data_IF_260463475731
#
_entry.id   IF_260463475731
#
_cell.length_a   1.000
_cell.length_b   1.000
_cell.length_c   1.000
_cell.angle_alpha   90.00
_cell.angle_beta   90.00
_cell.angle_gamma   90.00
#
_symmetry.space_group_name_H-M   'P 1'
#
loop_
_entity.id
_entity.type
_entity.pdbx_description
1 polymer ?
#
# COMPACT_ATOMS: atom_id res chain seq x y z
N UNK A 1 -14.54 0.67 1.99
CA UNK A 1 -13.31 1.30 1.48
C UNK A 1 -12.60 1.66 2.89
N UNK A 2 -11.14 1.77 3.15
CA UNK A 2 -10.55 2.71 4.33
C UNK A 2 -10.37 3.66 4.67
N UNK A 3 -10.86 4.45 5.68
CA UNK A 3 -10.78 5.83 6.28
C UNK A 3 -9.79 5.76 7.08
N UNK A 4 -9.39 5.36 7.80
CA UNK A 4 -7.69 5.74 8.08
C UNK A 4 -6.72 4.34 8.48
N UNK A 5 -5.99 4.93 8.80
CA UNK A 5 -4.91 3.52 9.54
C UNK A 5 -4.10 4.54 10.50
N UNK A 6 -4.42 3.19 11.79
CA UNK A 6 -4.21 3.32 12.98
C UNK A 6 -2.77 2.57 13.29
N UNK A 7 -1.61 3.49 14.10
CA UNK A 7 -0.19 2.57 14.16
C UNK A 7 0.03 3.34 15.72
N UNK A 8 0.50 2.15 16.70
CA UNK A 8 1.14 2.84 17.87
C UNK A 8 2.20 1.49 17.84
N UNK A 9 3.20 2.17 18.84
CA UNK A 9 4.03 1.97 19.20
C UNK A 9 5.03 0.72 18.20
N UNK A 10 4.93 1.34 16.75
CA UNK A 10 5.60 0.58 15.77
C UNK A 10 7.19 1.74 14.97
N UNK A 11 7.79 0.81 15.63
CA UNK A 11 9.26 0.92 14.69
C UNK A 11 9.68 2.61 15.33
N UNK A 12 9.59 3.59 14.52
CA UNK A 12 9.86 4.97 15.11
C UNK A 12 9.23 5.81 15.60
N UNK A 13 7.71 5.28 15.23
CA UNK A 13 6.43 5.96 15.61
C UNK A 13 5.73 5.39 17.29
N UNK A 14 5.73 6.53 18.01
CA UNK A 14 5.10 6.48 19.05
C UNK A 14 3.65 5.82 18.96
N UNK A 15 3.01 7.06 18.12
CA UNK A 15 1.48 6.53 17.31
C UNK A 15 1.09 7.83 16.15
N UNK A 16 1.01 7.11 15.56
CA UNK A 16 0.37 8.10 14.18
C UNK A 16 -0.90 7.24 13.36
N UNK A 17 -2.01 8.30 12.84
CA UNK A 17 -3.28 8.15 12.80
C UNK A 17 -3.06 8.65 10.86
N UNK A 18 -3.53 7.85 10.17
CA UNK A 18 -3.62 8.29 8.79
C UNK A 18 -4.54 8.27 8.23
N UNK A 19 -5.91 9.45 7.71
CA UNK A 19 -7.11 9.32 7.37
C UNK A 19 -6.68 8.98 5.90
N UNK A 20 -7.35 8.22 5.09
CA UNK A 20 -7.09 8.24 3.62
C UNK A 20 -8.16 8.81 2.84
N UNK A 21 -7.64 9.10 1.60
CA UNK A 21 -8.07 9.59 0.48
C UNK A 21 -8.13 8.40 -0.14
N UNK A 22 -8.40 8.95 -1.78
CA UNK A 22 -8.31 8.12 -2.83
C UNK A 22 -7.03 8.08 -2.91
N UNK A 23 -5.92 9.16 -2.99
CA UNK A 23 -4.76 8.96 -3.32
C UNK A 23 -4.15 9.75 -2.04
N UNK A 24 -3.11 8.98 -1.89
CA UNK A 24 -2.12 9.64 -0.12
C UNK A 24 -0.90 9.10 -0.49
N UNK A 25 0.25 10.32 -0.65
CA UNK A 25 1.58 10.38 -0.37
C UNK A 25 2.32 10.50 1.36
N UNK A 26 3.31 9.84 0.90
CA UNK A 26 4.15 10.11 2.20
C UNK A 26 5.54 10.30 1.96
N UNK A 27 5.81 11.74 2.01
CA UNK A 27 7.13 11.94 1.81
C UNK A 27 8.05 12.88 3.09
N UNK A 28 8.86 13.14 2.99
CA UNK A 28 10.17 13.54 3.74
C UNK A 28 11.31 13.14 3.59
N UNK A 29 12.30 13.70 4.59
CA UNK A 29 13.18 12.95 4.24
C UNK A 29 13.90 11.52 4.20
N UNK A 30 15.39 11.24 4.14
CA UNK A 30 15.81 9.73 3.91
C UNK A 30 15.64 9.19 5.53
N UNK A 31 15.52 7.86 5.90
CA UNK A 31 14.92 7.74 7.05
C UNK A 31 14.17 8.07 8.33
N UNK A 32 13.25 8.67 7.07
CA UNK A 32 12.49 9.42 8.80
C UNK A 32 11.29 8.55 9.15
N UNK A 33 10.85 7.25 7.89
CA UNK A 33 10.07 6.37 9.16
C UNK A 33 9.11 5.85 7.68
N UNK A 34 8.70 6.82 6.90
CA UNK A 34 8.01 6.40 5.70
C UNK A 34 7.91 4.91 5.39
N UNK A 35 8.79 4.13 5.09
CA UNK A 35 8.60 2.48 4.81
C UNK A 35 8.12 2.18 6.20
N UNK A 36 8.23 2.38 7.18
CA UNK A 36 7.56 1.71 8.58
C UNK A 36 6.21 2.13 8.62
N UNK A 37 5.96 3.01 7.91
CA UNK A 37 4.22 3.06 8.21
C UNK A 37 3.67 2.32 6.67
N UNK A 38 3.61 1.47 5.43
CA UNK A 38 3.84 0.78 4.74
C UNK A 38 4.22 -0.31 5.40
N UNK A 39 5.04 -0.86 6.31
CA UNK A 39 5.53 -2.41 6.70
C UNK A 39 4.38 -2.35 8.20
N UNK A 40 4.00 -1.45 8.46
CA UNK A 40 2.82 -1.40 9.77
C UNK A 40 1.37 -1.84 8.78
N UNK A 41 1.28 -1.38 7.96
CA UNK A 41 0.07 -1.75 7.13
C UNK A 41 0.24 -3.25 6.76
N UNK A 42 1.63 -4.08 6.00
CA UNK A 42 1.79 -5.16 5.72
C UNK A 42 1.66 -6.00 6.82
N UNK A 43 1.99 -5.79 7.90
CA UNK A 43 2.43 -6.47 9.01
C UNK A 43 0.42 -6.37 9.57
N UNK A 44 -0.34 -5.01 9.37
CA UNK A 44 -1.26 -5.86 9.88
C UNK A 44 -2.05 -6.78 8.71
N UNK A 45 -1.63 -6.22 7.95
CA UNK A 45 -2.61 -7.49 6.90
C UNK A 45 -2.41 -8.84 6.94
N UNK A 46 -1.42 -8.92 7.29
CA UNK A 46 -0.94 -10.39 7.58
C UNK A 46 -1.57 -11.12 8.71
N UNK A 47 -1.52 -9.62 9.68
CA UNK A 47 -2.60 -10.31 11.68
C UNK A 47 -4.26 -10.29 10.87
N UNK A 48 -4.63 -9.44 9.81
CA UNK A 48 -6.38 -9.79 9.59
C UNK A 48 -6.45 -10.85 8.54
N UNK A 49 -5.65 -11.18 7.61
CA UNK A 49 -6.32 -11.79 6.36
C UNK A 49 -5.93 -13.53 6.68
N UNK A 50 -5.31 -14.30 7.72
CA UNK A 50 -5.16 -15.74 8.40
C UNK A 50 -6.45 -15.99 8.33
N UNK A 51 -6.83 -16.83 8.07
CA UNK A 51 -8.17 -17.68 7.83
C UNK A 51 -8.98 -18.36 9.10
N UNK A 52 -7.96 -18.14 10.46
CA UNK A 52 -8.75 -19.15 11.76
C UNK A 52 -8.43 -17.40 12.45
N UNK A 53 -9.22 -17.23 12.46
CA UNK A 53 -9.76 -15.84 13.69
C UNK A 53 -8.31 -16.38 15.29
N UNK A 54 -8.28 -15.21 15.25
CA UNK A 54 -7.22 -14.95 16.35
C UNK A 54 -6.65 -16.15 17.16
N UNK A 55 -5.65 -17.63 16.71
CA UNK A 55 -5.21 -17.99 16.96
C UNK A 55 -3.48 -17.67 17.14
N UNK A 56 -3.29 -17.58 18.53
CA UNK A 56 -2.13 -16.42 19.17
C UNK A 56 -0.40 -17.59 18.72
N UNK A 57 -0.80 -19.28 18.53
CA UNK A 57 -0.20 -19.90 18.10
C UNK A 57 0.42 -18.77 16.48
N UNK A 58 -0.35 -18.24 15.69
CA UNK A 58 0.09 -17.32 14.70
C UNK A 58 1.25 -16.14 14.94
N UNK A 59 0.23 -15.46 16.17
CA UNK A 59 1.37 -14.22 16.33
C UNK A 59 2.66 -14.60 16.72
N UNK A 60 2.62 -15.92 17.15
CA UNK A 60 3.85 -16.51 17.56
C UNK A 60 4.95 -16.65 16.46
N UNK A 61 4.21 -17.32 15.34
CA UNK A 61 4.14 -18.15 14.08
C UNK A 61 4.94 -16.72 13.25
N UNK A 62 4.42 -15.93 13.09
CA UNK A 62 4.71 -14.28 12.63
C UNK A 62 6.09 -13.78 13.11
N UNK A 63 6.36 -14.17 14.44
CA UNK A 63 7.79 -14.47 15.36
C UNK A 63 9.02 -15.34 14.40
N UNK A 64 8.44 -16.61 14.12
CA UNK A 64 9.05 -18.13 13.99
C UNK A 64 8.95 -18.59 13.21
N UNK A 65 8.35 -18.59 12.29
CA UNK A 65 7.58 -19.23 11.10
C UNK A 65 8.57 -19.07 10.13
N UNK A 66 9.54 -19.86 8.93
CA UNK A 66 10.31 -20.01 8.25
C UNK A 66 9.63 -19.77 6.83
N UNK A 67 8.27 -20.20 6.91
CA UNK A 67 7.48 -19.90 5.34
C UNK A 67 6.74 -18.59 5.06
N UNK A 68 7.09 -17.17 6.05
CA UNK A 68 6.77 -16.44 6.06
C UNK A 68 7.02 -15.62 4.49
N UNK A 69 6.31 -14.95 3.86
CA UNK A 69 6.81 -14.17 2.95
C UNK A 69 8.32 -13.41 2.79
N UNK A 70 9.24 -13.73 1.76
CA UNK A 70 9.97 -12.78 2.15
C UNK A 70 10.50 -11.58 2.41
N UNK A 71 9.20 -10.77 2.44
CA UNK A 71 8.80 -9.32 3.06
C UNK A 71 8.88 -8.92 4.64
N UNK A 72 7.94 -9.85 5.24
CA UNK A 72 8.17 -9.93 6.52
C UNK A 72 9.75 -10.47 6.62
N UNK A 73 10.42 -9.28 7.34
CA UNK A 73 12.09 -9.70 8.00
C UNK A 73 11.53 -10.54 9.11
N UNK A 74 12.77 -11.78 9.52
CA UNK A 74 12.13 -12.30 10.64
C UNK A 74 12.61 -11.09 11.75
N UNK A 75 11.61 -10.27 12.31
CA UNK A 75 11.57 -9.38 13.16
C UNK A 75 11.22 -9.83 14.26
N UNK A 76 12.26 -10.13 15.80
CA UNK A 76 12.16 -10.03 16.69
C UNK A 76 11.47 -8.99 17.29
N UNK A 77 10.65 -9.07 18.12
CA UNK A 77 9.45 -7.87 18.70
C UNK A 77 9.98 -6.86 19.26
N UNK A 78 10.82 -7.22 19.79
CA UNK A 78 12.31 -5.96 19.93
C UNK A 78 12.45 -4.67 19.36
N UNK A 79 12.90 -5.67 18.11
CA UNK A 79 12.97 -4.77 17.10
C UNK A 79 12.19 -3.67 16.26
N UNK A 80 10.61 -4.72 16.04
CA UNK A 80 9.67 -3.45 16.07
C UNK A 80 8.88 -2.44 16.86
N UNK A 81 8.87 -3.11 18.09
CA UNK A 81 8.13 -2.32 19.65
C UNK A 81 9.53 -1.12 19.45
N UNK A 82 8.17 0.19 19.40
CA UNK A 82 8.86 1.52 19.49
C UNK A 82 9.41 1.58 20.99
N UNK A 83 11.34 2.30 20.24
CA UNK A 83 12.55 2.46 21.38
C UNK A 83 12.97 1.30 21.89
N UNK A 84 12.75 -0.08 21.29
CA UNK A 84 13.01 -1.42 21.85
C UNK A 84 11.98 -1.91 22.71
N UNK A 85 10.99 -1.11 24.03
CA UNK A 85 10.61 -1.61 25.02
C UNK A 85 9.50 -2.23 24.80
N UNK A 86 9.93 -3.68 25.04
CA UNK A 86 9.39 -4.99 24.99
C UNK A 86 8.18 -5.21 25.89
N UNK A 87 8.31 -4.33 27.45
CA UNK A 87 6.84 -4.09 28.13
C UNK A 87 6.14 -3.32 27.24
N UNK A 88 5.60 -2.81 26.43
CA UNK A 88 4.61 -1.48 25.53
C UNK A 88 4.35 -2.75 24.37
N UNK A 89 2.73 -2.40 24.28
CA UNK A 89 2.08 -3.07 23.87
C UNK A 89 2.19 -2.28 21.78
N UNK A 90 2.46 -3.01 20.65
CA UNK A 90 1.97 -2.64 19.42
C UNK A 90 0.88 -2.77 19.15
N UNK A 91 0.35 -1.63 18.60
CA UNK A 91 -0.92 -1.85 18.52
C UNK A 91 -1.32 -1.04 16.90
N UNK A 92 -1.72 -2.09 16.07
CA UNK A 92 -2.58 -1.54 14.67
C UNK A 92 -3.32 -1.99 13.99
N UNK A 93 -4.12 -0.64 13.53
CA UNK A 93 -5.64 -1.09 13.22
C UNK A 93 -5.88 -0.23 11.88
N UNK A 94 -7.36 -0.56 11.35
CA UNK A 94 -8.06 0.65 10.82
C UNK A 94 -9.08 0.88 10.67
N UNK A 95 -9.69 2.04 10.05
CA UNK A 95 -11.42 2.14 9.97
C UNK A 95 -11.45 1.99 8.74
N UNK A 96 -12.38 1.27 8.44
CA UNK A 96 -13.29 1.00 6.81
C UNK A 96 -14.60 1.74 7.11
N UNK A 97 -15.26 1.77 5.64
CA UNK A 97 -16.73 1.99 5.45
C UNK A 97 -17.21 0.92 4.58
N UNK A 98 -18.03 0.14 4.85
CA UNK A 98 -18.90 -0.58 4.11
C UNK A 98 -20.25 -0.56 4.35
N UNK A 99 -21.16 -0.63 3.45
CA UNK A 99 -22.19 -0.66 3.53
C UNK A 99 -23.13 0.74 4.25
N UNK A 100 -22.23 1.80 4.16
CA UNK A 100 -22.41 3.28 4.85
C UNK A 100 -22.34 3.54 6.23
N UNK A 101 -21.72 1.86 6.89
CA UNK A 101 -21.61 2.00 8.43
C UNK A 101 -20.05 1.82 8.27
N UNK A 102 -19.57 2.95 9.06
CA UNK A 102 -18.44 3.10 9.97
C UNK A 102 -18.29 2.34 10.70
N UNK A 103 -16.44 1.29 10.64
CA UNK A 103 -16.41 0.61 11.27
C UNK A 103 -14.53 0.45 12.06
N UNK A 104 -13.99 0.78 12.57
CA UNK A 104 -12.67 0.32 13.11
C UNK A 104 -11.98 -0.74 14.24
N UNK A 105 -11.47 -1.10 13.61
CA UNK A 105 -10.73 -2.55 14.85
C UNK A 105 -9.01 -1.74 14.88
N UNK A 106 -8.71 -2.69 16.07
CA UNK A 106 -7.29 -2.49 16.25
C UNK A 106 -7.45 -3.03 16.93
N UNK A 107 -5.81 -3.70 16.39
CA UNK A 107 -5.22 -5.20 17.39
C UNK A 107 -3.78 -4.50 17.86
N UNK A 108 -3.94 -5.37 19.13
CA UNK A 108 -2.52 -4.94 19.87
C UNK A 108 -1.78 -6.58 20.52
N UNK A 109 -0.64 -5.95 20.78
CA UNK A 109 0.27 -7.49 20.46
C UNK A 109 1.61 -7.15 21.14
N UNK A 110 2.18 -7.88 22.04
CA UNK A 110 3.05 -8.11 22.48
C UNK A 110 3.84 -9.36 22.91
N UNK A 111 5.06 -10.08 23.29
CA UNK A 111 5.20 -11.09 23.82
C UNK A 111 4.48 -12.21 24.51
N UNK A 112 3.85 -11.31 25.64
CA UNK A 112 3.26 -11.61 26.97
C UNK A 112 1.44 -11.31 26.80
N UNK A 113 1.13 -10.84 25.41
CA UNK A 113 -0.15 -9.66 25.96
C UNK A 113 -0.93 -9.96 24.37
N UNK A 114 -2.06 -9.94 24.33
CA UNK A 114 -2.35 -9.47 23.19
C UNK A 114 -3.72 -9.38 23.42
N UNK A 115 -4.53 -7.92 22.51
CA UNK A 115 -5.67 -7.33 22.78
C UNK A 115 -6.41 -6.50 21.38
N UNK A 116 -7.55 -6.69 21.71
CA UNK A 116 -8.69 -6.37 20.40
C UNK A 116 -9.31 -5.42 20.62
N UNK A 117 -9.71 -3.85 19.85
CA UNK A 117 -10.88 -2.97 20.15
C UNK A 117 -11.36 -3.15 18.07
N UNK A 118 -12.88 -3.01 18.93
CA UNK A 118 -13.95 -2.83 17.73
C UNK A 118 -14.42 -1.31 18.22
N UNK A 119 -14.72 -0.73 17.21
CA UNK A 119 -15.96 0.44 16.89
C UNK A 119 -16.81 0.20 16.00
N UNK A 120 -17.86 0.11 16.41
CA UNK A 120 -18.85 0.36 15.72
C UNK A 120 -19.92 1.16 16.35
N UNK A 121 -20.21 1.90 15.45
CA UNK A 121 -22.16 2.67 15.63
C UNK A 121 -21.73 3.49 16.96
N UNK A 122 -20.51 3.94 17.37
CA UNK A 122 -20.88 4.64 18.23
C UNK A 122 -20.38 3.60 20.20
N UNK A 123 -20.56 2.10 19.69
CA UNK A 123 -20.03 1.14 20.51
C UNK A 123 -18.54 0.50 20.48
N UNK A 124 -18.05 0.35 21.72
CA UNK A 124 -16.78 -0.20 21.70
C UNK A 124 -16.51 -1.34 22.58
N UNK A 125 -16.02 -2.36 21.28
CA UNK A 125 -15.32 -3.88 22.43
C UNK A 125 -14.06 -4.19 22.35
N UNK A 126 -13.96 -4.06 23.72
CA UNK A 126 -12.43 -4.76 23.98
C UNK A 126 -12.13 -5.83 24.93
N UNK A 127 -11.57 -6.65 24.22
CA UNK A 127 -10.74 -7.97 24.68
C UNK A 127 -9.35 -8.09 25.14
N UNK A 128 -8.88 -8.48 25.89
CA UNK A 128 -7.80 -8.62 26.38
C UNK A 128 -7.18 -9.93 27.18
N UNK A 129 -6.19 -10.36 26.69
CA UNK A 129 -6.08 -12.04 26.89
C UNK A 129 -3.77 -11.66 27.37
N UNK A 130 -4.17 -12.85 28.28
CA UNK A 130 -2.75 -12.85 28.35
C UNK A 130 -2.07 -14.14 27.45
N UNK A 131 -0.91 -14.00 27.40
CA UNK A 131 -0.08 -15.26 26.24
C UNK A 131 0.43 -16.14 27.60
N UNK A 132 0.26 -17.04 27.57
CA UNK A 132 0.37 -18.34 28.02
C UNK A 132 -0.07 -19.46 26.89
N UNK A 133 1.23 -20.67 27.35
CA UNK A 133 0.96 -21.63 26.41
C UNK A 133 -0.33 -22.51 26.42
N UNK A 134 -1.23 -21.82 27.57
CA UNK A 134 -2.73 -22.35 27.54
C UNK A 134 -3.60 -21.14 27.64
N UNK A 135 -4.62 -21.12 26.58
CA UNK A 135 -5.36 -20.07 25.82
C UNK A 135 -6.40 -19.92 27.75
N UNK A 136 -5.89 -18.87 27.95
CA UNK A 136 -6.79 -18.23 28.97
C UNK A 136 -6.95 -16.65 28.67
N UNK A 137 -8.49 -16.16 28.28
CA UNK A 137 -8.73 -14.98 28.24
C UNK A 137 -9.52 -14.19 28.69
N UNK A 138 -9.08 -13.13 29.44
CA UNK A 138 -9.90 -12.03 30.29
C UNK A 138 -10.67 -10.64 29.75
N UNK A 139 -12.19 -11.37 29.52
CA UNK A 139 -12.67 -10.06 28.33
C UNK A 139 -13.59 -8.97 29.83
N UNK A 140 -12.70 -8.00 29.67
CA UNK A 140 -12.79 -6.80 30.22
C UNK A 140 -13.82 -5.40 29.59
N UNK A 141 -14.81 -5.42 30.09
CA UNK A 141 -15.86 -4.50 29.87
C UNK A 141 -16.25 -4.53 28.39
N UNK A 142 -17.59 -5.02 28.69
CA UNK A 142 -18.37 -4.52 27.03
C UNK A 142 -20.10 -3.63 27.43
N UNK A 143 -19.88 -3.17 26.22
CA UNK A 143 -21.74 -2.39 26.61
C UNK A 143 -22.74 -3.51 26.47
N UNK A 144 -22.50 -4.69 26.59
CA UNK A 144 -22.93 -6.05 25.99
C UNK A 144 -22.98 -7.20 27.00
N UNK A 145 -22.49 -7.12 27.73
CA UNK A 145 -22.38 -7.88 29.19
C UNK A 145 -21.86 -8.58 29.29
N UNK A 146 -20.73 -9.12 30.84
CA UNK A 146 -19.79 -10.13 31.02
C UNK A 146 -19.96 -11.34 29.71
N UNK A 147 -19.06 -11.39 28.71
CA UNK A 147 -18.75 -12.56 28.26
C UNK A 147 -17.55 -13.89 29.04
N UNK A 148 -18.07 -15.01 29.37
CA UNK A 148 -16.83 -15.86 30.19
C UNK A 148 -16.10 -16.98 28.91
N UNK A 149 -14.81 -16.84 28.44
CA UNK A 149 -14.14 -17.73 27.73
C UNK A 149 -13.98 -18.62 28.05
N UNK A 150 -14.03 -20.16 27.48
CA UNK A 150 -13.89 -21.53 27.87
C UNK A 150 -13.12 -22.07 27.15
N UNK A 151 -11.41 -22.58 27.20
CA UNK A 151 -10.47 -23.13 26.26
C UNK A 151 -10.85 -23.82 25.03
N UNK A 152 -10.24 -23.24 24.14
CA UNK A 152 -10.75 -23.39 22.71
C UNK A 152 -10.25 -22.43 21.85
N UNK A 153 -10.55 -22.59 20.35
CA UNK A 153 -9.97 -22.13 19.36
C UNK A 153 -10.94 -20.44 19.20
N UNK A 154 -10.77 -19.52 18.98
CA UNK A 154 -11.72 -17.92 19.41
C UNK A 154 -12.82 -18.18 18.19
N UNK A 155 -13.29 -18.74 17.36
CA UNK A 155 -14.53 -19.26 16.52
C UNK A 155 -14.95 -20.11 17.32
N UNK A 156 -14.96 -20.70 18.23
CA UNK A 156 -15.23 -21.64 19.15
C UNK A 156 -16.21 -21.21 20.01
N UNK A 157 -15.13 -19.96 20.94
CA UNK A 157 -15.56 -19.42 21.86
C UNK A 157 -16.47 -18.25 21.83
N UNK A 158 -17.17 -17.70 20.97
CA UNK A 158 -18.47 -16.78 20.61
C UNK A 158 -19.15 -17.42 20.76
N UNK A 159 -19.76 -18.59 21.25
CA UNK A 159 -21.11 -19.06 22.01
C UNK A 159 -21.66 -18.98 23.13
N UNK A 160 -22.46 -18.15 23.49
CA UNK A 160 -23.27 -17.53 24.43
C UNK A 160 -23.51 -16.08 24.85
N UNK A 161 -24.80 -15.70 23.74
CA UNK A 161 -25.86 -14.58 24.07
C UNK A 161 -25.00 -13.05 23.37
N UNK A 162 -26.33 -12.46 22.55
CA UNK A 162 -26.19 -10.91 22.40
C UNK A 162 -24.72 -10.21 21.79
N UNK A 163 -24.86 -10.30 20.67
CA UNK A 163 -23.61 -9.21 19.57
C UNK A 163 -22.95 -10.07 18.66
N UNK A 164 -23.38 -11.23 18.20
CA UNK A 164 -22.51 -12.43 17.95
C UNK A 164 -22.39 -12.50 16.02
N UNK A 165 -23.65 -11.67 15.59
CA UNK A 165 -24.03 -11.19 14.21
C UNK A 165 -23.16 -10.19 13.66
N UNK A 166 -23.25 -9.49 14.40
CA UNK A 166 -22.30 -8.04 13.84
C UNK A 166 -21.14 -8.29 14.30
N UNK A 167 -20.30 -8.74 15.08
CA UNK A 167 -19.22 -9.06 15.14
C UNK A 167 -18.65 -9.74 14.17
N UNK A 168 -19.50 -11.24 13.79
CA UNK A 168 -18.72 -11.86 13.04
C UNK A 168 -18.57 -11.07 11.44
N UNK A 169 -19.75 -10.62 11.04
CA UNK A 169 -20.53 -9.64 10.40
C UNK A 169 -18.83 -8.81 9.67
N UNK A 170 -18.58 -8.41 10.89
CA UNK A 170 -17.29 -6.61 11.10
C UNK A 170 -16.24 -7.63 10.85
N UNK A 171 -15.78 -9.18 11.74
CA UNK A 171 -15.02 -10.11 11.59
C UNK A 171 -14.40 -9.95 9.77
N UNK A 172 -15.91 -10.22 9.03
CA UNK A 172 -15.43 -10.87 7.84
C UNK A 172 -15.09 -9.75 6.85
N UNK A 173 -15.98 -8.17 6.91
CA UNK A 173 -15.56 -7.00 6.34
C UNK A 173 -14.24 -6.89 6.55
N UNK A 174 -13.54 -6.67 7.78
CA UNK A 174 -12.37 -6.25 7.93
C UNK A 174 -11.27 -7.89 7.34
N UNK A 175 -11.78 -8.38 6.82
CA UNK A 175 -11.04 -9.72 6.07
C UNK A 175 -10.88 -9.48 4.91
N UNK A 176 -12.09 -9.16 4.19
CA UNK A 176 -12.36 -8.62 3.54
C UNK A 176 -11.41 -7.57 2.51
N UNK A 177 -11.89 -6.73 3.26
CA UNK A 177 -11.48 -5.39 2.46
C UNK A 177 -9.41 -5.17 3.36
N UNK A 178 -9.09 -5.79 4.17
CA UNK A 178 -7.85 -6.14 4.52
C UNK A 178 -6.86 -7.25 3.46
N UNK A 179 -8.02 -8.31 3.18
CA UNK A 179 -7.31 -8.85 2.14
C UNK A 179 -7.17 -8.56 0.35
N UNK A 180 -7.59 -6.94 0.31
CA UNK A 180 -7.57 -6.30 -0.90
C UNK A 180 -6.36 -5.45 -0.66
N UNK A 181 -5.41 -5.53 0.55
CA UNK A 181 -4.47 -4.32 0.44
C UNK A 181 -3.14 -5.15 -0.61
N UNK A 182 -2.20 -4.08 -1.73
CA UNK A 182 -1.82 -4.93 -2.41
C UNK A 182 -0.29 -4.06 -2.57
N UNK A 183 0.94 -4.58 -2.98
CA UNK A 183 2.11 -3.84 -2.52
C UNK A 183 2.91 -4.12 -3.59
N UNK A 184 2.99 -3.26 -4.64
CA UNK A 184 3.91 -2.95 -5.24
C UNK A 184 5.42 -2.25 -4.80
N UNK A 185 6.79 -3.11 -4.90
CA UNK A 185 8.14 -2.55 -4.48
C UNK A 185 8.37 -2.00 -5.48
N UNK A 186 9.72 -1.36 -5.82
CA UNK A 186 10.51 -0.75 -6.49
C UNK A 186 11.19 -1.42 -7.08
N UNK A 187 11.21 -1.95 -8.51
CA UNK A 187 11.89 -2.46 -9.51
C UNK A 187 13.24 -2.17 -10.34
N UNK A 188 14.17 -2.99 -9.68
CA UNK A 188 15.63 -2.86 -10.72
C UNK A 188 15.32 -3.70 -11.36
N UNK A 189 14.98 -3.85 -12.58
CA UNK A 189 14.79 -4.95 -12.91
C UNK A 189 15.42 -4.77 -14.43
N UNK A 190 16.33 -5.36 -15.76
CA UNK A 190 16.53 -5.05 -17.08
C UNK A 190 15.14 -5.98 -17.47
N UNK A 191 14.36 -5.12 -18.97
CA UNK A 191 13.46 -5.64 -19.89
C UNK A 191 14.14 -7.08 -20.70
N UNK A 192 13.58 -8.18 -20.83
CA UNK A 192 13.57 -9.30 -21.40
C UNK A 192 12.97 -9.25 -22.54
N UNK A 193 13.72 -9.14 -23.88
CA UNK A 193 13.10 -9.58 -25.14
C UNK A 193 12.17 -10.57 -25.29
N UNK A 194 12.65 -11.65 -24.59
CA UNK A 194 12.31 -12.75 -24.56
C UNK A 194 11.89 -13.21 -23.29
N UNK A 195 10.55 -13.45 -23.17
CA UNK A 195 10.05 -14.19 -21.40
C UNK A 195 9.77 -15.28 -21.07
N UNK A 196 10.26 -16.35 -20.42
CA UNK A 196 9.29 -17.54 -20.76
C UNK A 196 8.03 -17.99 -20.09
N UNK A 197 7.41 -18.23 -20.74
CA UNK A 197 6.21 -18.61 -20.03
C UNK A 197 5.85 -19.57 -18.71
N UNK A 198 5.40 -18.72 -17.63
CA UNK A 198 5.25 -19.35 -16.20
C UNK A 198 4.24 -20.40 -16.58
N UNK A 199 4.25 -21.55 -15.81
CA UNK A 199 3.37 -22.46 -15.53
C UNK A 199 1.86 -21.97 -14.78
N UNK A 200 1.71 -21.30 -14.34
CA UNK A 200 0.55 -20.64 -14.53
C UNK A 200 0.14 -19.34 -13.90
N UNK A 201 -0.66 -18.68 -13.65
CA UNK A 201 -1.10 -17.57 -13.46
C UNK A 201 -1.10 -17.17 -11.90
N UNK A 202 -0.43 -16.00 -11.87
CA UNK A 202 -0.50 -15.41 -10.76
C UNK A 202 -1.07 -14.73 -9.79
N UNK A 203 -1.47 -15.43 -8.55
CA UNK A 203 -2.88 -14.53 -7.77
C UNK A 203 -2.47 -13.07 -7.97
N UNK A 204 -3.32 -12.35 -7.22
CA UNK A 204 -3.41 -10.32 -7.07
C UNK A 204 -1.84 -10.39 -5.84
N UNK A 205 -1.76 -11.60 -4.65
CA UNK A 205 -1.16 -11.70 -4.25
C UNK A 205 0.66 -11.96 -4.29
N UNK A 206 1.06 -12.24 -5.46
CA UNK A 206 1.68 -12.82 -6.22
C UNK A 206 2.27 -11.69 -7.21
N UNK A 207 1.37 -11.04 -7.68
CA UNK A 207 2.00 -9.78 -9.00
C UNK A 207 2.53 -9.01 -8.38
N UNK A 208 3.41 -8.62 -8.81
CA UNK A 208 4.67 -7.57 -8.73
C UNK A 208 5.16 -7.28 -10.10
N UNK A 209 6.05 -6.03 -10.10
CA UNK A 209 6.10 -5.42 -11.22
C UNK A 209 7.08 -6.38 -12.58
N UNK A 210 7.76 -7.29 -11.68
CA UNK A 210 8.70 -8.25 -12.43
C UNK A 210 7.58 -9.17 -13.33
N UNK A 211 6.66 -9.25 -12.99
CA UNK A 211 5.84 -10.71 -13.45
C UNK A 211 4.76 -9.90 -13.74
N UNK A 212 3.85 -8.62 -13.52
CA UNK A 212 3.69 -7.94 -14.77
C UNK A 212 3.01 -8.03 -16.14
N UNK A 213 3.77 -8.31 -17.11
CA UNK A 213 3.72 -8.51 -18.33
C UNK A 213 3.52 -10.52 -18.21
N UNK A 214 3.57 -11.07 -17.33
CA UNK A 214 3.16 -12.75 -17.79
C UNK A 214 1.84 -12.99 -17.38
N UNK A 215 1.34 -11.71 -16.45
CA UNK A 215 -0.07 -11.36 -16.04
C UNK A 215 -0.39 -10.97 -17.12
N UNK A 216 0.11 -10.22 -17.95
CA UNK A 216 -0.62 -9.58 -19.36
C UNK A 216 -0.75 -10.86 -20.32
N UNK A 217 0.38 -11.55 -20.73
CA UNK A 217 0.41 -12.71 -21.44
C UNK A 217 -0.98 -13.73 -20.89
N UNK A 218 -1.09 -14.38 -19.66
CA UNK A 218 -1.98 -15.13 -19.10
C UNK A 218 -3.59 -14.61 -19.14
N UNK A 219 -3.75 -13.56 -18.90
CA UNK A 219 -5.17 -13.23 -18.98
C UNK A 219 -5.72 -12.87 -20.51
N UNK A 220 -4.38 -12.51 -21.21
CA UNK A 220 -4.97 -12.82 -23.09
C UNK A 220 -6.25 -13.76 -23.27
N UNK A 221 -6.72 -14.30 -22.73
CA UNK A 221 -7.85 -14.93 -23.04
C UNK A 221 -9.26 -14.78 -21.92
N UNK A 222 -8.80 -13.97 -21.30
CA UNK A 222 -9.92 -14.22 -19.92
C UNK A 222 -10.75 -12.52 -19.95
N UNK A 223 -11.68 -12.40 -19.42
CA UNK A 223 -12.34 -11.23 -18.71
C UNK A 223 -10.96 -10.07 -18.19
N UNK A 224 -11.47 -9.07 -18.31
CA UNK A 224 -10.33 -8.06 -18.06
C UNK A 224 -9.48 -7.31 -18.63
N UNK A 225 -9.12 -8.67 -20.24
CA UNK A 225 -7.21 -8.16 -20.62
C UNK A 225 -7.74 -7.25 -21.96
N UNK A 226 -9.32 -6.94 -22.09
CA UNK A 226 -9.36 -5.35 -23.35
C UNK A 226 -9.19 -4.63 -22.06
N UNK A 227 -10.05 -4.34 -21.20
CA UNK A 227 -9.86 -3.50 -20.15
C UNK A 227 -8.65 -2.82 -20.13
N UNK A 228 -7.54 -3.49 -19.78
CA UNK A 228 -6.04 -3.55 -19.00
C UNK A 228 -5.86 -3.15 -20.86
N UNK A 229 -6.01 -3.90 -22.20
CA UNK A 229 -5.02 -3.21 -22.67
C UNK A 229 -5.47 -2.05 -23.39
N UNK A 230 -6.89 -1.81 -23.30
CA UNK A 230 -7.16 -0.27 -23.68
C UNK A 230 -6.74 0.46 -22.67
N UNK A 231 -6.37 0.67 -21.55
CA UNK A 231 -5.84 1.31 -20.64
C UNK A 231 -4.41 1.46 -21.27
N UNK A 232 -3.75 0.50 -21.63
CA UNK A 232 -2.35 0.90 -21.53
C UNK A 232 -2.53 1.35 -23.19
N UNK A 233 -3.00 0.98 -24.31
CA UNK A 233 -3.01 1.73 -25.25
C UNK A 233 -3.53 3.22 -25.18
N UNK A 234 -4.09 3.40 -24.54
CA UNK A 234 -4.40 4.97 -25.18
C UNK A 234 -3.00 5.80 -23.98
N UNK A 235 -2.89 5.32 -23.42
CA UNK A 235 -2.08 5.64 -22.45
C UNK A 235 -0.40 5.50 -23.86
N UNK A 236 -0.11 4.83 -24.38
CA UNK A 236 0.84 4.37 -25.17
C UNK A 236 0.49 5.24 -26.63
N UNK A 237 -0.67 6.13 -27.04
CA UNK A 237 -0.83 6.52 -27.87
C UNK A 237 -0.51 8.11 -28.06
N UNK A 238 0.10 8.56 -26.89
CA UNK A 238 0.58 9.83 -26.38
C UNK A 238 2.41 9.74 -26.99
N UNK A 239 2.76 8.63 -27.47
CA UNK A 239 3.86 8.31 -27.90
C UNK A 239 4.09 7.61 -28.98
N UNK A 240 3.07 7.67 -29.86
CA UNK A 240 3.28 7.02 -30.99
C UNK A 240 3.17 5.98 -31.04
N UNK A 241 2.52 5.11 -30.11
CA UNK A 241 2.38 3.40 -30.10
C UNK A 241 1.30 3.30 -29.73
N UNK A 242 0.82 1.85 -30.18
CA UNK A 242 -0.50 1.37 -30.07
C UNK A 242 -0.55 -0.02 -29.65
N UNK A 243 -1.85 -0.50 -29.67
CA UNK A 243 -1.87 -2.44 -29.98
C UNK A 243 -0.81 -2.93 -29.29
N UNK A 244 -0.50 -2.71 -28.09
CA UNK A 244 0.36 -3.74 -27.24
C UNK A 244 -0.07 -4.97 -27.29
N UNK A 245 0.70 -6.26 -27.37
CA UNK A 245 0.20 -7.51 -27.86
C UNK A 245 1.04 -8.46 -26.95
N UNK A 246 0.71 -9.74 -26.38
CA UNK A 246 1.48 -10.24 -25.64
C UNK A 246 2.05 -12.17 -26.55
N UNK A 247 2.49 -12.18 -27.11
CA UNK A 247 2.95 -13.04 -28.47
C UNK A 247 3.52 -14.35 -27.52
N UNK A 248 2.53 -15.72 -28.76
CA UNK A 248 3.87 -16.77 -28.17
C UNK A 248 4.80 -16.38 -29.13
N UNK A 249 6.24 -17.17 -28.56
CA UNK A 249 7.42 -17.05 -28.91
C UNK A 249 8.02 -18.53 -29.64
N UNK A 250 9.04 -19.05 -30.04
CA UNK A 250 9.65 -20.50 -29.87
C UNK A 250 9.94 -21.02 -28.24
N UNK A 251 10.28 -22.41 -28.43
CA UNK A 251 10.59 -22.74 -27.00
C UNK A 251 9.73 -22.70 -26.04
N UNK A 252 8.23 -22.43 -25.51
CA UNK A 252 8.05 -22.18 -24.51
C UNK A 252 8.23 -21.04 -23.83
N UNK A 253 8.38 -19.82 -24.72
CA UNK A 253 8.42 -18.28 -24.49
C UNK A 253 7.37 -17.35 -25.04
N UNK A 254 7.72 -16.29 -24.56
CA UNK A 254 6.45 -14.94 -25.26
C UNK A 254 7.26 -13.47 -25.22
N UNK A 255 6.66 -12.86 -25.93
CA UNK A 255 7.01 -11.71 -26.28
C UNK A 255 6.23 -10.64 -25.84
N UNK A 256 6.18 -9.14 -25.59
CA UNK A 256 5.47 -8.05 -25.60
C UNK A 256 5.73 -7.20 -26.53
N UNK A 257 4.84 -7.24 -27.88
CA UNK A 257 5.21 -6.35 -28.96
C UNK A 257 4.30 -4.81 -28.98
N UNK A 258 4.43 -3.70 -29.29
CA UNK A 258 3.66 -2.60 -29.65
C UNK A 258 3.76 -2.39 -30.63
N UNK A 259 2.60 -1.47 -31.64
CA UNK A 259 3.03 -1.08 -32.89
C UNK A 259 3.16 0.38 -32.81
N UNK A 260 4.36 0.73 -33.84
CA UNK A 260 4.66 2.09 -33.86
C UNK A 260 3.38 2.57 -34.92
N UNK A 261 2.98 3.80 -34.54
CA UNK A 261 1.59 4.26 -35.57
C UNK A 261 2.23 4.64 -36.69
N UNK A 262 3.30 5.30 -36.99
CA UNK A 262 4.00 6.04 -38.42
C UNK A 262 4.48 5.04 -39.33
N UNK A 263 5.07 4.05 -38.58
CA UNK A 263 6.21 3.23 -39.41
C UNK A 263 5.30 1.52 -39.77
N UNK A 264 4.16 1.88 -38.90
CA UNK A 264 3.11 0.34 -38.82
C UNK A 264 4.18 -0.59 -38.81
N UNK A 265 4.87 -1.17 -38.00
CA UNK A 265 6.23 -2.10 -37.64
C UNK A 265 5.69 -2.44 -36.02
N UNK A 266 5.95 -3.63 -35.97
CA UNK A 266 5.94 -3.83 -34.45
C UNK A 266 7.51 -3.90 -33.49
N UNK A 267 7.59 -2.96 -32.70
CA UNK A 267 8.56 -3.39 -31.84
C UNK A 267 8.45 -3.82 -30.40
N UNK A 268 9.67 -4.77 -30.17
CA UNK A 268 9.64 -5.30 -29.12
C UNK A 268 9.43 -4.12 -27.41
N UNK A 269 8.57 -4.52 -26.69
CA UNK A 269 8.65 -3.48 -25.10
C UNK A 269 10.27 -3.20 -25.04
N UNK A 270 11.11 -4.06 -24.89
CA UNK A 270 12.22 -4.22 -24.41
C UNK A 270 13.04 -3.00 -25.39
N UNK A 271 12.59 -2.42 -26.64
CA UNK A 271 13.48 -1.81 -27.22
C UNK A 271 12.88 -0.05 -26.77
N UNK A 272 11.41 -0.20 -26.40
CA UNK A 272 10.86 1.70 -26.13
C UNK A 272 11.99 1.79 -25.46
N UNK A 273 12.04 3.38 -25.18
CA UNK A 273 12.07 4.51 -24.07
C UNK A 273 12.35 3.48 -23.09
N UNK A 274 13.36 3.84 -22.61
CA UNK A 274 13.56 3.23 -20.88
C UNK A 274 12.14 3.94 -19.47
N UNK A 275 11.65 4.77 -20.19
CA UNK A 275 10.85 5.27 -19.06
C UNK A 275 9.17 4.95 -19.29
N UNK A 276 8.75 4.24 -20.67
CA UNK A 276 7.84 3.73 -20.74
C UNK A 276 7.57 2.62 -20.58
N UNK A 277 8.57 1.41 -20.42
CA UNK A 277 8.95 0.72 -20.01
C UNK A 277 8.59 -0.17 -18.52
N UNK A 278 8.69 1.13 -17.66
CA UNK A 278 9.08 1.30 -15.97
C UNK A 278 7.15 1.70 -15.73
N UNK A 279 6.83 2.35 -16.99
CA UNK A 279 5.29 2.37 -16.41
C UNK A 279 4.12 1.71 -16.57
N UNK A 280 4.78 0.51 -17.83
CA UNK A 280 3.46 -0.57 -18.26
C UNK A 280 3.02 -1.54 -17.01
N UNK A 281 4.28 -1.91 -16.82
CA UNK A 281 4.02 -2.73 -15.33
C UNK A 281 2.96 -2.35 -14.36
N UNK A 282 2.94 -0.97 -13.79
CA UNK A 282 2.30 0.35 -13.01
C UNK A 282 1.13 -0.04 -13.49
N UNK A 283 1.01 -0.07 -14.50
CA UNK A 283 -1.17 0.43 -15.33
C UNK A 283 -0.97 -0.96 -15.15
N UNK A 284 -0.69 -2.40 -15.74
CA UNK A 284 -1.20 -3.65 -15.38
C UNK A 284 -1.33 -4.03 -14.39
N UNK A 285 -0.81 -3.58 -13.27
CA UNK A 285 -0.80 -4.30 -11.86
C UNK A 285 -1.77 -3.28 -11.39
N UNK A 286 -2.15 -2.33 -11.70
CA UNK A 286 -3.19 -1.38 -11.10
C UNK A 286 -4.85 -1.79 -11.76
N UNK A 287 -4.35 -2.12 -13.00
CA UNK A 287 -5.21 -2.76 -13.88
C UNK A 287 -5.71 -3.94 -13.33
N UNK A 288 -4.92 -4.74 -12.81
CA UNK A 288 -5.42 -6.30 -12.73
C UNK A 288 -5.70 -6.10 -10.98
N UNK A 289 -4.97 -5.47 -10.25
CA UNK A 289 -6.02 -6.05 -8.82
C UNK A 289 -7.36 -5.76 -8.46
N UNK A 290 -7.91 -6.61 -7.48
CA UNK A 290 -9.12 -6.58 -7.29
C UNK A 290 -10.26 -5.39 -7.08
N UNK A 291 -10.98 -5.13 -7.22
CA UNK A 291 -11.63 -4.04 -7.24
C UNK A 291 -11.78 -3.32 -5.75
N UNK A 292 -11.65 -1.81 -5.56
CA UNK A 292 -11.95 -1.35 -4.16
C UNK A 292 -10.50 -1.68 -3.31
N UNK A 293 -9.18 -1.98 -4.02
CA UNK A 293 -8.18 -2.48 -3.09
C UNK A 293 -7.41 -1.37 -2.68
N UNK A 294 -6.88 -1.22 -1.81
CA UNK A 294 -5.54 -0.15 -1.31
C UNK A 294 -4.36 -0.78 -1.40
N UNK A 295 -3.57 -0.10 -1.88
CA UNK A 295 -2.44 -0.28 -3.52
C UNK A 295 -1.54 0.61 -2.37
N UNK A 296 -0.59 -0.18 -2.03
CA UNK A 296 0.84 0.46 -1.42
C UNK A 296 1.68 0.44 -2.45
N UNK A 297 2.33 1.69 -2.90
CA UNK A 297 3.73 1.69 -3.52
C UNK A 297 4.99 2.45 -3.17
N UNK A 298 6.04 1.80 -3.24
CA UNK A 298 7.36 2.12 -2.42
C UNK A 298 8.34 2.96 -3.92
N UNK A 299 8.03 3.91 -3.72
CA UNK A 299 9.34 4.76 -4.46
C UNK A 299 8.93 4.63 -6.19
N UNK A 300 8.20 4.95 -6.61
CA UNK A 300 7.69 4.43 -7.81
C UNK A 300 8.63 5.19 -8.58
N UNK A 301 9.18 6.42 -8.43
CA UNK A 301 10.32 7.37 -9.14
C UNK A 301 11.52 6.57 -9.34
N UNK A 302 12.04 5.25 -8.68
CA UNK A 302 12.99 5.27 -8.87
C UNK A 302 13.16 4.50 -10.05
N UNK A 303 14.34 4.87 -11.08
CA UNK A 303 14.79 4.99 -12.43
C UNK A 303 13.90 5.49 -13.49
N UNK A 304 12.81 6.05 -12.81
CA UNK A 304 12.19 7.07 -14.40
C UNK A 304 12.50 8.15 -14.16
N UNK A 305 13.05 8.98 -15.61
CA UNK A 305 13.01 10.17 -15.75
C UNK A 305 12.05 11.12 -15.23
N UNK A 306 12.38 12.32 -14.73
CA UNK A 306 11.41 13.51 -13.93
C UNK A 306 9.79 13.47 -14.84
N UNK A 307 9.89 13.72 -16.48
CA UNK A 307 8.77 13.56 -16.78
C UNK A 307 7.75 12.52 -16.75
N UNK A 308 8.49 10.88 -16.85
CA UNK A 308 7.13 9.93 -16.67
C UNK A 308 7.12 9.45 -15.15
N UNK A 309 7.93 10.54 -14.32
CA UNK A 309 7.34 10.17 -13.22
C UNK A 309 6.04 11.28 -12.97
N UNK A 310 6.10 12.55 -13.08
CA UNK A 310 5.12 13.41 -13.61
C UNK A 310 3.68 12.53 -14.51
N UNK A 311 4.30 12.28 -15.40
CA UNK A 311 3.15 11.77 -16.31
C UNK A 311 2.62 10.40 -15.76
N UNK A 312 3.00 9.33 -14.72
CA UNK A 312 2.43 8.77 -13.94
C UNK A 312 1.49 8.82 -12.91
N UNK A 313 1.87 10.14 -12.18
CA UNK A 313 1.32 10.37 -11.15
C UNK A 313 -0.06 11.50 -12.18
N UNK A 314 0.07 11.79 -13.13
CA UNK A 314 -1.20 12.93 -13.96
C UNK A 314 -2.19 11.49 -14.05
N UNK A 315 -1.79 9.90 -14.47
CA UNK A 315 -2.60 8.99 -14.65
C UNK A 315 -3.53 8.10 -13.85
N UNK A 316 -2.69 8.79 -12.82
CA UNK A 316 -3.22 8.28 -11.31
C UNK A 316 -5.00 8.05 -11.07
N UNK A 317 -5.54 9.53 -10.90
CA UNK A 317 -7.01 9.41 -10.63
C UNK A 317 -7.78 8.76 -11.70
N UNK A 318 -7.55 8.70 -13.11
CA UNK A 318 -8.30 7.98 -13.93
C UNK A 318 -7.57 6.44 -14.11
N UNK A 319 -6.65 6.12 -13.46
CA UNK A 319 -6.45 4.84 -13.39
C UNK A 319 -6.81 3.78 -12.21
N UNK A 320 -7.30 4.47 -11.09
CA UNK A 320 -7.99 3.84 -9.85
C UNK A 320 -9.36 4.44 -9.75
N UNK A 321 -9.95 5.26 -10.56
CA UNK A 321 -11.23 5.81 -10.59
C UNK A 321 -12.24 4.80 -10.99
N UNK A 322 -12.26 3.61 -11.95
CA UNK A 322 -12.71 2.62 -12.62
C UNK A 322 -13.15 1.92 -11.54
N UNK A 323 -11.68 0.89 -10.81
CA UNK A 323 -12.13 -0.09 -10.19
C UNK A 323 -11.95 0.28 -8.72
N UNK A 324 -12.13 1.83 -8.14
CA UNK A 324 -11.94 2.47 -6.90
C UNK A 324 -11.17 2.29 -6.08
N UNK A 325 -10.01 2.01 -6.54
CA UNK A 325 -8.44 1.99 -5.80
C UNK A 325 -8.40 3.39 -5.13
N UNK A 326 -8.04 3.14 -3.78
CA UNK A 326 -6.79 3.62 -2.91
C UNK A 326 -5.65 3.35 -2.91
N UNK A 327 -5.03 4.53 -3.35
CA UNK A 327 -3.56 4.76 -3.42
C UNK A 327 -2.57 4.96 -2.12
N UNK A 328 -1.70 4.72 -1.61
CA UNK A 328 -0.62 5.03 -0.69
C UNK A 328 0.52 5.01 -1.23
N UNK A 329 1.43 6.07 -1.38
CA UNK A 329 2.67 5.80 -2.33
C UNK A 329 3.72 6.45 -1.15
N UNK A 330 4.71 5.98 -1.04
CA UNK A 330 5.99 6.25 -0.26
C UNK A 330 6.82 7.13 -1.21
N UNK A 331 7.21 8.29 -1.60
CA UNK A 331 7.84 8.85 -2.66
C UNK A 331 8.72 9.97 -2.26
N UNK A 332 9.76 10.07 -2.83
CA UNK A 332 11.15 11.43 -2.85
C UNK A 332 10.98 12.29 -4.24
N UNK A 333 9.56 12.02 -4.93
CA UNK A 333 9.66 12.81 -6.39
C UNK A 333 8.75 14.00 -5.85
N UNK A 334 9.27 15.23 -6.28
CA UNK A 334 8.44 16.69 -6.48
C UNK A 334 7.73 16.66 -7.82
N UNK A 335 8.27 15.97 -9.06
CA UNK A 335 7.57 15.60 -10.09
C UNK A 335 6.36 14.91 -9.88
N UNK A 336 6.08 13.85 -9.21
CA UNK A 336 4.77 13.64 -8.67
C UNK A 336 4.19 14.42 -7.80
N UNK A 337 4.20 14.80 -7.07
CA UNK A 337 3.43 15.89 -6.20
C UNK A 337 3.33 16.89 -6.82
N UNK A 338 4.10 17.83 -7.52
CA UNK A 338 3.75 18.91 -8.53
C UNK A 338 2.67 18.39 -9.58
N UNK A 339 2.63 17.25 -9.65
CA UNK A 339 2.02 17.16 -10.90
C UNK A 339 0.37 16.75 -10.39
N UNK A 340 0.41 16.01 -9.04
CA UNK A 340 -1.03 15.67 -8.65
C UNK A 340 -1.45 17.37 -8.05
N UNK A 341 -0.22 18.22 -7.44
CA UNK A 341 -0.89 20.01 -6.99
C UNK A 341 -1.63 20.31 -8.50
N UNK A 342 -1.17 20.11 -9.33
CA UNK A 342 -1.48 20.90 -11.17
C UNK A 342 -2.56 20.69 -11.50
N UNK A 343 -3.20 18.97 -11.14
CA UNK A 343 -4.26 18.94 -11.31
C UNK A 343 -5.37 19.32 -10.57
N UNK A 344 -5.31 19.73 -9.60
CA UNK A 344 -6.33 20.10 -8.16
C UNK A 344 -6.07 21.90 -9.11
N UNK A 345 -5.43 22.47 -8.72
CA UNK A 345 -5.00 23.59 -9.60
C UNK A 345 -5.45 23.55 -11.57
N UNK A 346 -5.85 22.63 -11.96
CA UNK A 346 -6.76 22.42 -13.80
C UNK A 346 -8.29 22.12 -13.02
N UNK A 347 -8.36 21.97 -11.96
CA UNK A 347 -10.04 21.37 -11.06
C UNK A 347 -10.37 20.28 -11.87
N UNK A 348 -9.23 19.13 -12.11
CA UNK A 348 -9.38 17.86 -12.91
C UNK A 348 -9.29 16.71 -11.45
N UNK A 349 -8.68 17.49 -10.50
CA UNK A 349 -8.60 16.27 -9.07
C UNK A 349 -9.34 17.04 -7.93
N UNK A 350 -10.24 16.74 -7.45
CA UNK A 350 -10.47 17.34 -5.77
C UNK A 350 -9.75 17.18 -4.77
N UNK A 351 -9.61 18.27 -4.16
CA UNK A 351 -8.95 18.54 -3.12
C UNK A 351 -8.98 17.21 -1.72
N UNK A 352 -10.03 17.05 -1.56
CA UNK A 352 -10.50 15.82 -1.30
C UNK A 352 -10.11 14.43 -1.51
N UNK A 353 -9.64 14.26 -2.85
CA UNK A 353 -9.06 13.05 -3.16
C UNK A 353 -7.98 12.79 -2.82
N UNK A 354 -6.63 13.80 -2.43
CA UNK A 354 -5.77 13.83 -2.31
C UNK A 354 -5.24 14.50 -0.66
N UNK A 355 -4.37 13.41 0.01
CA UNK A 355 -3.61 13.77 1.18
C UNK A 355 -2.18 13.70 0.95
N UNK A 356 -1.57 14.87 1.72
CA UNK A 356 -0.20 14.75 1.59
C UNK A 356 0.34 15.01 2.80
N UNK A 357 1.79 13.58 3.12
CA UNK A 357 2.01 13.56 4.60
C UNK A 357 3.42 13.57 4.61
N UNK A 358 3.50 14.50 5.97
CA UNK A 358 5.11 14.87 5.71
C UNK A 358 5.56 13.90 6.74
N UNK A 359 6.70 13.05 6.60
CA UNK A 359 7.25 12.54 8.10
C UNK A 359 8.70 13.14 8.33
N UNK A 360 8.54 13.08 9.52
CA UNK A 360 10.43 13.45 9.95
C UNK A 360 10.26 13.26 11.26
N UNK A 361 12.01 13.05 11.61
CA UNK A 361 12.50 13.02 12.85
C UNK A 361 12.46 13.73 13.61
N UNK A 362 11.45 13.74 14.91
CA UNK A 362 12.27 15.07 16.21
C UNK A 362 12.24 13.63 17.19
N UNK A 363 13.70 14.30 17.63
CA UNK A 363 14.26 13.11 18.27
C UNK A 363 14.42 11.24 18.34
N UNK A 364 14.31 10.81 19.15
CA UNK A 364 13.91 9.34 18.51
C UNK A 364 12.73 8.83 17.92
N UNK A 365 11.61 10.26 17.39
CA UNK A 365 10.20 9.45 17.58
C UNK A 365 10.35 10.37 16.02
N UNK A 366 9.39 9.14 15.19
CA UNK A 366 8.73 9.82 13.75
C UNK A 366 7.55 10.73 14.25
N UNK A 367 7.49 12.07 13.85
CA UNK A 367 6.20 12.20 13.20
C UNK A 367 5.53 12.56 11.95
N UNK A 368 4.06 11.59 11.75
CA UNK A 368 3.67 11.93 10.82
C UNK A 368 2.35 13.29 10.66
N UNK A 369 2.89 14.26 9.69
CA UNK A 369 1.70 15.60 9.62
C UNK A 369 0.98 15.53 8.56
N UNK A 370 -0.17 15.87 8.36
CA UNK A 370 -0.87 16.18 7.23
C UNK A 370 -0.63 17.42 6.96
N UNK A 371 -0.45 17.85 5.41
CA UNK A 371 0.00 19.27 4.53
C UNK A 371 -1.42 19.32 4.41
N UNK A 372 -1.45 20.89 4.37
CA UNK A 372 -2.67 21.53 3.92
C UNK A 372 -2.78 21.81 2.63
N UNK A 373 -3.38 21.45 1.50
CA UNK A 373 -3.67 21.69 0.71
C UNK A 373 -4.79 22.87 0.08
N UNK A 374 -4.18 23.50 -0.54
CA UNK A 374 -4.92 24.87 -0.73
C UNK A 374 -5.94 24.59 -1.87
N UNK A 375 -6.96 25.53 -1.85
CA UNK A 375 -7.99 25.30 -3.93
C UNK A 375 -7.18 26.01 -5.06
N UNK A 376 -6.17 26.37 -4.99
CA UNK A 376 -5.30 26.38 -6.08
C UNK A 376 -3.59 25.30 -6.38
N UNK A 377 -3.74 24.44 -5.35
CA UNK A 377 -3.17 23.60 -5.76
C UNK A 377 -1.76 23.89 -5.21
N UNK A 378 -1.62 24.69 -3.98
CA UNK A 378 -0.60 24.74 -3.12
C UNK A 378 -0.66 24.56 -2.19
N UNK A 379 0.77 24.12 -1.51
CA UNK A 379 0.41 23.72 0.08
C UNK A 379 0.84 24.88 1.06
N UNK A 380 -0.17 24.88 1.89
CA UNK A 380 0.05 26.23 3.50
C UNK A 380 1.44 26.06 3.77
N UNK A 381 1.90 26.97 3.74
CA UNK A 381 3.23 27.51 4.64
C UNK A 381 4.81 26.92 3.83
N UNK A 382 4.12 26.11 2.14
CA UNK A 382 5.07 25.69 1.30
C UNK A 382 5.74 23.94 1.31
N UNK A 383 6.39 23.79 0.84
CA UNK A 383 6.94 22.11 1.01
C UNK A 383 8.59 21.90 1.88
N UNK A 384 7.93 21.48 2.92
CA UNK A 384 8.99 21.41 3.76
C UNK A 384 10.16 20.91 3.68
N UNK A 385 11.59 20.47 4.30
CA UNK A 385 12.82 20.56 3.75
C UNK A 385 12.87 19.22 2.85
N UNK A 386 12.55 19.44 2.01
CA UNK A 386 12.54 18.18 0.78
C UNK A 386 13.35 18.40 -0.24
N UNK A 387 13.78 19.96 -0.28
CA UNK A 387 14.48 20.75 -1.37
C UNK A 387 15.79 21.14 -1.43
N UNK A 388 16.17 21.41 0.38
CA UNK A 388 17.09 22.15 0.06
C UNK A 388 18.32 21.73 -0.22
N UNK A 389 18.71 20.07 0.04
CA UNK A 389 19.88 20.24 -0.49
C UNK A 389 20.53 20.44 -1.94
N UNK A 390 19.38 20.69 -2.94
CA UNK A 390 19.64 20.96 -3.93
C UNK A 390 19.98 22.89 -4.38
N UNK A 391 18.97 22.95 -3.39
CA UNK A 391 19.18 25.18 -3.05
C UNK A 391 20.71 25.10 -2.66
N UNK A 392 20.72 24.45 -1.70
CA UNK A 392 21.97 24.61 -1.10
C UNK A 392 23.36 24.28 -2.00
N UNK A 393 23.41 23.41 -2.24
CA UNK A 393 24.31 23.44 -3.33
C UNK A 393 24.33 24.08 -4.66
N UNK A 394 23.44 24.55 -4.98
CA UNK A 394 23.40 25.70 -6.08
C UNK A 394 23.80 27.12 -5.28
N UNK A 395 23.38 27.26 -4.26
CA UNK A 395 23.98 28.85 -3.52
C UNK A 395 25.47 28.62 -3.36
N UNK A 396 25.93 27.20 -2.89
CA UNK A 396 27.15 27.24 -2.67
C UNK A 396 28.06 27.23 -3.76
N UNK A 397 27.44 27.04 -5.01
CA UNK A 397 27.82 27.35 -6.39
C UNK A 397 27.76 28.38 -6.61
N UNK A 398 26.68 29.24 -6.60
CA UNK A 398 26.58 30.57 -6.79
C UNK A 398 27.47 31.28 -6.11
N UNK A 399 27.87 31.18 -5.01
CA UNK A 399 28.85 32.00 -4.00
C UNK A 399 30.26 31.48 -4.57
N UNK A 400 30.60 30.04 -5.22
CA UNK A 400 31.76 29.84 -5.68
C UNK A 400 32.01 30.91 -7.03
N UNK A 401 31.11 30.94 -7.52
CA UNK A 401 31.61 31.73 -8.99
C UNK A 401 31.45 33.07 -8.93
N UNK A 402 30.68 33.47 -7.83
CA UNK A 402 30.94 35.07 -7.24
C UNK A 402 31.97 35.86 -6.43
N UNK A 403 33.12 34.55 -6.07
CA UNK A 403 34.31 34.86 -6.25
C UNK A 403 35.61 34.98 -7.04
N UNK A 404 35.21 34.93 -8.28
CA UNK A 404 36.07 35.86 -9.23
C UNK A 404 35.11 37.10 -9.72
#
# INVERSE_FOLDING_TARGET
MFKSIYVKNFKPFRTVTLPLSRINLLIGPNNAGKTSILEAIMTMKYIFSNEYGWRMEKVYSFFEDKKIPKFTPRIDFKRLVYAQDEKKEIKLGCAITKEEKEVSKIFGFSPSRGSYEIESQGKTFLVEGKMERSEKYEIKENSFGEVKAGAGSFNSLFIINTGLSEIEEIGLNFRDAVGKIFFIHSYRGTHESLREIPSNLYKPEEATLKNAFDILYFIRERAGYEYIVKTINDFLKKYGLDNIRALPAPQNHYEVVVKDAELNIDINISQIGFGINQLLPMIILLSYYPDESLILIEQPELHMHPRMQAEFASLLPELIEKKKHQILIETHSEHIIFSLLNLIAKKTLNISDLNIFYVKKEGKEAKCEKLKITDIGTIEGGLPEFFEGDIDILVEWMKAISKE
#
